data_IF_210476541898
#
_entry.id   IF_210476541898
#
_cell.length_a   1.000
_cell.length_b   1.000
_cell.length_c   1.000
_cell.angle_alpha   90.00
_cell.angle_beta   90.00
_cell.angle_gamma   90.00
#
_symmetry.space_group_name_H-M   'P 1'
#
loop_
_entity.id
_entity.type
_entity.pdbx_description
1 polymer ?
#
# COMPACT_ATOMS: atom_id res chain seq x y z
N UNK A 1 -39.36 -13.44 5.99
CA UNK A 1 -38.31 -13.98 4.90
C UNK A 1 -36.80 -13.04 4.87
N UNK A 2 -36.26 -13.16 5.31
CA UNK A 2 -34.95 -12.53 5.19
C UNK A 2 -34.23 -12.43 4.01
N UNK A 3 -34.57 -11.37 2.70
CA UNK A 3 -33.64 -11.49 1.16
C UNK A 3 -32.32 -10.81 1.88
N UNK A 4 -31.90 -10.47 2.68
CA UNK A 4 -30.35 -9.70 2.97
C UNK A 4 -29.53 -10.33 2.33
N UNK A 5 -29.36 -11.94 3.17
CA UNK A 5 -28.29 -12.69 3.15
C UNK A 5 -27.56 -13.21 1.30
N UNK A 6 -29.15 -13.14 0.13
CA UNK A 6 -28.59 -13.06 -1.03
C UNK A 6 -28.27 -12.21 -1.63
N UNK A 7 -28.41 -10.76 -0.77
CA UNK A 7 -28.13 -9.57 -1.49
C UNK A 7 -26.85 -9.45 -1.21
N UNK A 8 -25.86 -9.54 0.22
CA UNK A 8 -24.97 -9.74 0.46
C UNK A 8 -24.04 -10.80 0.05
N UNK A 9 -24.37 -11.83 -1.10
CA UNK A 9 -23.85 -12.86 -1.37
C UNK A 9 -23.68 -12.23 -3.02
N UNK A 10 -24.61 -11.55 -3.35
CA UNK A 10 -24.36 -11.20 -4.75
C UNK A 10 -23.66 -9.50 -4.99
N UNK A 11 -23.77 -8.91 -3.78
CA UNK A 11 -22.66 -8.22 -4.07
C UNK A 11 -21.22 -8.57 -3.94
N UNK A 12 -21.15 -9.60 -3.46
CA UNK A 12 -19.60 -10.64 -2.90
C UNK A 12 -19.44 -10.67 -4.75
N UNK A 13 -20.13 -11.53 -5.29
CA UNK A 13 -19.72 -12.04 -6.25
C UNK A 13 -19.78 -11.27 -7.48
N UNK A 14 -20.23 -10.06 -7.68
CA UNK A 14 -20.11 -9.25 -8.39
C UNK A 14 -19.01 -8.49 -8.36
N UNK A 15 -18.55 -8.29 -7.07
CA UNK A 15 -16.89 -7.95 -7.00
C UNK A 15 -15.72 -8.61 -7.34
N UNK A 16 -16.29 -10.07 -7.10
CA UNK A 16 -15.47 -11.03 -7.25
C UNK A 16 -15.15 -11.13 -9.18
N UNK A 17 -16.15 -11.03 -9.34
CA UNK A 17 -16.46 -10.83 -11.24
C UNK A 17 -15.43 -9.65 -11.67
N UNK A 18 -15.73 -8.51 -11.15
CA UNK A 18 -15.28 -7.43 -11.81
C UNK A 18 -13.80 -7.36 -11.44
N UNK A 19 -13.09 -8.26 -9.99
CA UNK A 19 -11.73 -8.06 -10.15
C UNK A 19 -11.40 -9.08 -10.86
N UNK A 20 -11.58 -9.63 -11.48
CA UNK A 20 -11.05 -10.83 -12.41
C UNK A 20 -10.42 -10.05 -13.55
N UNK A 21 -11.12 -8.80 -14.50
CA UNK A 21 -10.40 -8.09 -15.10
C UNK A 21 -8.91 -7.68 -14.65
N UNK A 22 -8.79 -7.68 -13.51
CA UNK A 22 -7.23 -6.64 -12.78
C UNK A 22 -6.26 -7.87 -13.32
N UNK A 23 -4.92 -7.35 -13.41
CA UNK A 23 -3.75 -8.26 -13.41
C UNK A 23 -3.59 -8.50 -12.09
N UNK A 24 -3.77 -7.56 -11.16
CA UNK A 24 -3.37 -7.86 -9.39
C UNK A 24 -4.07 -6.88 -8.65
N UNK A 25 -4.60 -7.43 -7.92
CA UNK A 25 -5.56 -6.54 -6.42
C UNK A 25 -4.85 -6.74 -5.33
N UNK A 26 -4.60 -4.99 -5.13
CA UNK A 26 -4.15 -5.37 -3.68
C UNK A 26 -4.54 -4.67 -2.56
N UNK A 27 -4.92 -5.60 -1.38
CA UNK A 27 -5.51 -5.82 -0.71
C UNK A 27 -5.09 -4.78 0.69
N UNK A 28 -5.11 -3.39 0.65
CA UNK A 28 -4.31 -2.27 1.87
C UNK A 28 -5.31 -1.63 2.14
N UNK A 29 -5.00 -1.15 3.39
CA UNK A 29 -5.68 0.22 4.22
C UNK A 29 -5.64 1.45 3.61
N UNK A 30 -6.63 2.51 3.81
CA UNK A 30 -6.41 3.56 3.00
C UNK A 30 -5.25 4.75 3.58
N UNK A 31 -4.80 4.15 4.94
CA UNK A 31 -3.26 4.42 5.19
C UNK A 31 -2.21 4.01 5.34
N UNK A 32 -1.98 3.24 3.71
CA UNK A 32 -1.04 2.30 3.95
C UNK A 32 -0.70 2.07 2.54
N UNK A 33 0.81 2.13 2.47
CA UNK A 33 1.16 2.52 1.06
C UNK A 33 2.59 1.21 0.79
N UNK A 34 2.44 1.25 -0.46
CA UNK A 34 3.80 0.28 -1.00
C UNK A 34 4.48 0.99 -1.37
N UNK A 35 6.21 0.78 -0.90
CA UNK A 35 7.47 1.28 -0.96
C UNK A 35 8.27 0.13 -1.42
N UNK A 36 8.83 0.41 -2.99
CA UNK A 36 10.32 -0.45 -2.96
C UNK A 36 11.60 0.91 -4.11
N UNK A 37 12.25 -0.23 -3.28
CA UNK A 37 13.87 0.67 -3.61
C UNK A 37 14.40 0.81 -5.05
N UNK A 38 13.37 0.93 -5.93
CA UNK A 38 13.54 0.76 -7.63
C UNK A 38 13.08 2.16 -7.63
N UNK A 39 13.70 2.78 -8.93
CA UNK A 39 12.70 4.40 -9.04
C UNK A 39 11.55 4.04 -10.24
N UNK A 40 10.81 3.32 -9.81
CA UNK A 40 9.69 2.75 -10.64
C UNK A 40 8.14 3.07 -9.81
N UNK A 41 7.25 2.56 -11.20
CA UNK A 41 5.96 2.67 -10.35
C UNK A 41 5.92 0.84 -9.64
N UNK A 42 4.93 0.96 -8.96
CA UNK A 42 4.33 -0.26 -7.97
C UNK A 42 4.13 -1.41 -9.31
N UNK A 43 3.27 -0.60 -10.72
CA UNK A 43 2.73 -1.97 -10.99
C UNK A 43 3.61 -1.98 -12.42
N UNK A 44 4.83 -1.34 -12.52
CA UNK A 44 5.94 -1.75 -13.21
C UNK A 44 6.78 -2.44 -12.25
N UNK A 45 7.09 -2.62 -11.34
CA UNK A 45 8.03 -3.23 -10.16
C UNK A 45 7.19 -4.70 -10.77
N UNK A 46 5.65 -5.20 -9.87
CA UNK A 46 4.89 -6.54 -10.09
C UNK A 46 5.64 -6.76 -11.19
N UNK A 47 5.28 -6.07 -12.42
CA UNK A 47 5.43 -6.72 -13.90
C UNK A 47 6.78 -7.51 -14.61
N UNK A 48 7.31 -6.54 -14.25
CA UNK A 48 9.36 -6.65 -14.95
C UNK A 48 9.71 -7.60 -13.59
N UNK A 49 9.52 -7.02 -12.70
CA UNK A 49 10.41 -7.75 -11.17
C UNK A 49 9.92 -9.27 -10.57
N UNK A 50 8.50 -8.84 -10.07
CA UNK A 50 8.08 -10.01 -9.41
C UNK A 50 7.55 -11.29 -9.99
N UNK A 51 6.67 -10.87 -10.81
CA UNK A 51 5.86 -11.65 -11.88
C UNK A 51 6.97 -13.40 -12.56
N UNK A 52 7.80 -12.10 -13.03
CA UNK A 52 9.06 -13.04 -13.81
C UNK A 52 9.83 -14.19 -13.02
N UNK A 53 9.61 -14.01 -11.94
CA UNK A 53 10.80 -14.92 -10.96
C UNK A 53 9.41 -15.45 -10.22
N UNK A 54 8.32 -15.17 -9.80
CA UNK A 54 7.28 -16.48 -9.19
C UNK A 54 6.29 -16.06 -10.05
N UNK A 55 6.68 -16.96 -11.59
CA UNK A 55 5.56 -17.19 -12.72
C UNK A 55 4.16 -18.04 -12.40
N UNK A 56 4.22 -18.82 -11.16
CA UNK A 56 3.26 -19.42 -10.21
C UNK A 56 2.85 -19.33 -9.36
N UNK A 57 2.81 -18.14 -8.73
CA UNK A 57 2.26 -16.92 -8.15
C UNK A 57 1.24 -16.84 -8.29
N UNK A 58 0.35 -17.10 -6.82
CA UNK A 58 -1.98 -17.34 -7.17
C UNK A 58 -1.18 -15.36 -6.33
N UNK A 59 -0.54 -14.99 -5.63
CA UNK A 59 -0.15 -13.75 -4.94
C UNK A 59 1.31 -13.32 -4.59
N UNK A 60 1.75 -12.70 -3.56
CA UNK A 60 2.65 -12.20 -2.85
C UNK A 60 2.12 -11.45 -1.47
N UNK A 61 3.00 -11.80 -0.57
CA UNK A 61 2.41 -11.54 0.54
C UNK A 61 3.60 -10.61 1.45
N UNK A 62 3.39 -9.57 1.42
CA UNK A 62 4.13 -8.03 2.11
C UNK A 62 4.19 -8.24 3.43
N UNK A 63 5.40 -7.84 4.16
CA UNK A 63 5.61 -7.34 5.44
C UNK A 63 5.42 -5.91 5.73
N UNK A 64 4.49 -5.53 6.54
CA UNK A 64 3.73 -4.41 7.04
C UNK A 64 4.66 -3.89 7.84
N UNK A 65 5.70 -2.35 8.14
CA UNK A 65 6.12 -1.72 8.51
C UNK A 65 5.35 -0.86 8.97
N UNK A 66 5.21 -0.68 10.37
CA UNK A 66 4.50 0.39 11.05
C UNK A 66 4.98 1.67 11.79
N UNK A 67 4.02 2.85 11.49
CA UNK A 67 4.39 4.36 11.54
C UNK A 67 3.73 4.70 12.13
N UNK A 68 4.03 5.23 13.91
CA UNK A 68 3.39 5.97 14.42
C UNK A 68 2.78 7.42 13.52
N UNK A 69 1.74 7.99 14.30
CA UNK A 69 1.84 9.58 13.68
C UNK A 69 1.68 10.12 14.89
N UNK A 70 1.63 10.19 15.76
CA UNK A 70 0.92 10.45 17.28
C UNK A 70 2.12 11.39 18.08
N UNK A 71 3.68 10.96 17.23
CA UNK A 71 4.79 11.85 17.31
C UNK A 71 4.94 13.38 16.69
N UNK A 72 3.87 13.66 16.17
CA UNK A 72 4.19 15.06 15.47
C UNK A 72 4.82 14.86 14.17
N UNK A 73 4.45 16.33 13.28
CA UNK A 73 4.88 16.44 11.99
C UNK A 73 6.22 16.51 12.17
N UNK A 74 6.96 16.11 11.03
CA UNK A 74 8.51 16.88 10.67
C UNK A 74 8.48 17.08 9.18
N UNK A 75 7.54 17.08 8.78
CA UNK A 75 7.54 18.28 7.28
C UNK A 75 6.24 18.94 6.64
N UNK A 76 6.40 19.91 5.90
CA UNK A 76 5.20 20.50 5.79
C UNK A 76 4.20 20.10 4.33
N UNK A 77 4.86 18.91 3.86
CA UNK A 77 3.30 18.27 3.01
C UNK A 77 2.34 18.29 3.09
N UNK A 78 1.54 18.27 1.91
CA UNK A 78 0.33 17.96 1.96
C UNK A 78 -0.91 17.25 2.53
N UNK A 79 0.19 15.88 1.81
CA UNK A 79 0.49 14.21 2.09
C UNK A 79 0.32 13.95 3.14
N UNK A 80 -0.60 13.04 4.11
CA UNK A 80 0.01 12.31 5.40
C UNK A 80 1.01 11.78 5.44
N UNK A 81 1.91 10.92 4.36
CA UNK A 81 3.06 10.13 4.34
C UNK A 81 3.97 11.55 4.23
N UNK A 82 4.13 12.40 3.54
CA UNK A 82 5.52 13.71 3.39
C UNK A 82 5.30 14.62 4.57
N UNK A 83 4.38 14.33 5.66
CA UNK A 83 4.41 15.46 6.64
C UNK A 83 5.63 14.13 7.85
N UNK A 84 5.66 12.82 7.48
CA UNK A 84 6.45 12.30 8.26
C UNK A 84 7.38 11.46 7.39
N UNK A 85 8.22 12.24 6.97
CA UNK A 85 9.89 11.92 6.49
C UNK A 85 10.56 11.45 7.65
N UNK A 86 10.93 12.33 8.73
CA UNK A 86 12.03 11.52 9.67
C UNK A 86 10.64 10.39 10.42
N UNK A 87 10.86 9.18 11.49
CA UNK A 87 9.68 7.99 11.36
C UNK A 87 10.49 7.75 12.33
N UNK A 88 9.39 6.77 13.18
CA UNK A 88 10.11 5.76 14.34
C UNK A 88 10.80 4.88 13.69
N UNK A 89 11.62 3.80 14.34
CA UNK A 89 11.63 2.49 13.90
C UNK A 89 10.98 1.77 13.30
N UNK A 90 10.67 1.36 12.41
CA UNK A 90 9.62 0.24 11.81
C UNK A 90 9.14 -1.27 12.53
N UNK A 91 8.09 -1.32 12.70
CA UNK A 91 7.84 -2.92 13.28
C UNK A 91 7.01 -3.64 12.20
N UNK A 92 7.41 -4.90 12.43
CA UNK A 92 7.18 -6.25 11.42
C UNK A 92 5.70 -6.91 12.21
N UNK A 93 4.89 -6.53 12.30
CA UNK A 93 3.98 -7.47 13.23
C UNK A 93 2.62 -7.66 12.58
N UNK A 94 2.57 -7.57 11.08
CA UNK A 94 1.65 -7.95 10.20
C UNK A 94 1.89 -8.02 9.20
N UNK A 95 1.22 -8.82 8.25
CA UNK A 95 1.09 -8.79 6.70
C UNK A 95 -0.34 -8.36 5.51
N UNK A 96 -0.05 -8.16 4.39
CA UNK A 96 -0.62 -7.35 3.41
C UNK A 96 -0.56 -8.50 2.25
N UNK A 97 -2.08 -8.68 1.64
CA UNK A 97 -1.89 -9.29 0.66
C UNK A 97 -2.09 -8.62 -1.16
N UNK A 98 -1.31 -9.01 -1.71
CA UNK A 98 -1.78 -8.97 -3.25
C UNK A 98 -1.82 -10.15 -3.83
N UNK A 99 -2.89 -9.68 -4.75
CA UNK A 99 -3.37 -10.94 -5.34
C UNK A 99 -3.63 -11.08 -6.60
N UNK A 100 -3.67 -12.35 -7.67
CA UNK A 100 -3.64 -12.51 -8.95
C UNK A 100 -4.96 -13.06 -8.89
N UNK A 101 -6.41 -12.49 -9.65
CA UNK A 101 -7.57 -12.93 -9.13
C UNK A 101 -8.06 -13.88 -10.06
N UNK A 102 -7.04 -14.17 -11.14
CA UNK A 102 -7.15 -15.56 -11.87
C UNK A 102 -6.93 -16.66 -11.54
N UNK A 103 -5.81 -16.84 -10.54
CA UNK A 103 -4.97 -17.42 -9.90
C UNK A 103 -5.21 -17.78 -8.27
N UNK A 104 -6.63 -17.10 -7.98
CA UNK A 104 -6.47 -17.42 -6.52
C UNK A 104 -8.03 -17.61 -6.81
N UNK A 105 -8.04 -18.63 -5.52
CA UNK A 105 -9.87 -19.44 -4.95
C UNK A 105 -10.09 -18.67 -3.97
N UNK A 106 -9.96 -18.37 -2.43
CA UNK A 106 -10.09 -17.36 -1.80
C UNK A 106 -9.36 -16.64 -0.95
N UNK A 107 -9.59 -15.84 -0.62
CA UNK A 107 -8.37 -14.72 -0.13
C UNK A 107 -9.11 -14.36 1.60
N UNK A 108 -8.67 -14.18 2.69
CA UNK A 108 -8.34 -14.25 3.48
C UNK A 108 -8.12 -12.67 4.06
N UNK A 109 -8.38 -12.12 5.08
CA UNK A 109 -7.03 -10.75 5.29
C UNK A 109 -5.82 -10.94 5.98
N UNK A 110 -4.97 -11.95 6.03
CA UNK A 110 -3.62 -12.01 6.05
C UNK A 110 -3.03 -13.41 5.36
N UNK A 111 -4.10 -14.11 4.87
CA UNK A 111 -3.72 -15.72 2.96
C UNK A 111 -4.92 -15.05 2.39
N UNK A 112 -3.76 -15.59 1.70
CA UNK A 112 -4.04 -15.85 0.10
C UNK A 112 -4.39 -17.43 -0.13
N UNK A 113 -5.39 -17.93 -0.69
CA UNK A 113 -5.70 -19.76 -1.03
C UNK A 113 -5.34 -19.85 -2.16
N UNK A 114 -4.40 -20.26 -2.98
CA UNK A 114 -3.90 -20.26 -4.70
C UNK A 114 -5.18 -21.61 -4.86
N UNK A 115 -5.31 -21.17 -6.36
CA UNK A 115 -5.86 -22.83 -7.08
C UNK A 115 -4.82 -23.38 -7.14
N UNK A 116 -5.01 -24.64 -7.52
CA UNK A 116 -4.62 -25.62 -7.95
C UNK A 116 -3.11 -25.40 -8.89
N UNK A 117 -2.38 -25.62 -8.72
CA UNK A 117 -0.81 -25.50 -9.92
C UNK A 117 -0.40 -24.18 -9.17
N UNK A 118 -0.77 -23.15 -8.43
CA UNK A 118 -0.17 -21.64 -7.76
C UNK A 118 0.14 -22.08 -6.78
N UNK A 119 0.86 -20.77 -6.06
CA UNK A 119 1.56 -20.73 -4.92
C UNK A 119 1.38 -19.24 -4.49
N UNK A 120 1.34 -19.35 -2.86
CA UNK A 120 1.18 -17.77 -2.68
C UNK A 120 3.04 -17.91 -1.69
N UNK A 121 3.34 -16.13 -2.67
CA UNK A 121 4.53 -16.35 -2.45
C UNK A 121 4.44 -15.66 -0.56
N UNK A 122 5.45 -15.32 0.05
CA UNK A 122 5.87 -14.46 0.86
C UNK A 122 7.13 -13.87 0.66
N UNK A 123 6.81 -12.29 0.98
CA UNK A 123 8.00 -11.42 -0.05
C UNK A 123 8.99 -11.21 1.39
N UNK A 124 9.93 -11.66 1.97
CA UNK A 124 10.82 -11.96 2.72
C UNK A 124 11.50 -10.51 2.74
N UNK A 125 12.45 -10.28 1.53
CA UNK A 125 13.13 -9.26 1.14
C UNK A 125 12.40 -7.96 1.94
N UNK A 126 13.36 -7.09 1.56
CA UNK A 126 13.25 -5.72 2.22
C UNK A 126 13.03 -4.52 1.07
N UNK A 127 13.47 -5.18 0.00
CA UNK A 127 13.30 -4.66 -1.72
C UNK A 127 11.74 -4.07 -1.48
N UNK A 128 10.62 -5.20 -0.62
CA UNK A 128 9.49 -4.10 -0.88
C UNK A 128 8.84 -4.06 0.28
N UNK A 129 8.09 -3.42 1.13
CA UNK A 129 7.65 -2.87 2.29
C UNK A 129 6.46 -2.19 2.10
N UNK A 130 4.94 -2.79 2.86
CA UNK A 130 3.92 -1.78 2.79
C UNK A 130 4.33 -0.84 4.50
N UNK A 131 4.27 0.39 3.93
CA UNK A 131 4.18 1.17 5.17
C UNK A 131 2.65 1.62 5.71
N UNK A 132 2.54 1.57 6.75
CA UNK A 132 1.07 1.83 7.21
C UNK A 132 1.53 3.03 8.19
N UNK A 133 1.30 4.09 8.24
CA UNK A 133 0.94 5.54 9.14
C UNK A 133 -0.31 5.28 9.80
N UNK A 134 -0.35 5.24 11.42
CA UNK A 134 -1.46 5.17 12.37
C UNK A 134 -1.30 5.70 13.68
N UNK A 135 -1.98 6.58 14.25
CA UNK A 135 -2.11 6.75 15.52
C UNK A 135 -1.36 5.62 16.24
N UNK A 136 -0.84 5.69 17.48
CA UNK A 136 -0.73 4.30 18.33
C UNK A 136 -2.22 4.32 18.85
N UNK A 137 -2.34 2.86 19.13
CA UNK A 137 -3.85 2.49 19.46
C UNK A 137 -3.86 2.93 20.72
N UNK A 138 -5.31 3.24 21.52
CA UNK A 138 -5.25 4.21 22.91
C UNK A 138 -5.53 2.48 23.56
N UNK A 139 -5.73 1.46 23.41
CA UNK A 139 -5.43 0.15 23.88
C UNK A 139 -3.72 -0.07 24.48
N UNK A 140 -4.05 -0.35 25.73
CA UNK A 140 -2.79 -1.13 26.61
C UNK A 140 -1.63 -2.16 26.39
N UNK A 141 -2.15 -2.86 24.76
CA UNK A 141 -1.40 -3.80 23.96
C UNK A 141 -0.51 -3.45 23.43
N UNK A 142 -0.46 -1.68 23.20
CA UNK A 142 1.17 -1.54 22.59
C UNK A 142 2.02 -0.60 23.22
N UNK A 143 2.39 -1.61 24.62
CA UNK A 143 2.88 -0.80 25.72
C UNK A 143 4.48 -0.05 25.18
N UNK A 144 4.95 -0.48 23.99
CA UNK A 144 5.79 0.49 23.53
C UNK A 144 5.80 1.71 22.93
N UNK A 145 4.46 2.10 22.94
CA UNK A 145 4.22 3.15 22.23
C UNK A 145 4.64 4.79 23.41
N UNK A 146 5.42 4.85 23.83
CA UNK A 146 6.15 5.79 24.64
C UNK A 146 7.55 6.45 24.90
N UNK A 147 8.13 5.56 23.76
CA UNK A 147 9.35 6.04 23.79
C UNK A 147 9.72 6.02 21.96
N UNK A 148 10.39 6.77 21.44
CA UNK A 148 10.77 6.51 19.75
C UNK A 148 11.87 7.33 19.41
N UNK A 149 13.07 6.60 18.86
CA UNK A 149 14.11 7.30 17.87
C UNK A 149 13.80 7.93 16.74
N UNK A 150 14.07 8.68 16.36
CA UNK A 150 13.81 9.61 14.97
C UNK A 150 14.66 9.06 14.03
N UNK A 151 14.24 8.62 13.28
CA UNK A 151 15.17 8.14 11.57
C UNK A 151 14.64 9.16 10.80
N UNK A 152 15.23 9.24 10.06
CA UNK A 152 15.27 9.71 8.47
C UNK A 152 14.47 8.49 7.60
N UNK A 153 13.84 8.51 7.04
CA UNK A 153 13.15 7.64 5.89
C UNK A 153 13.14 7.57 4.38
N UNK A 154 15.00 7.29 4.19
CA UNK A 154 15.16 7.90 2.93
C UNK A 154 14.06 7.21 1.39
N UNK A 155 13.46 5.88 2.26
CA UNK A 155 12.90 5.58 0.86
C UNK A 155 11.72 6.32 0.88
N UNK A 156 11.01 7.14 1.80
CA UNK A 156 10.07 7.91 1.54
C UNK A 156 10.07 9.14 0.46
N UNK A 157 11.32 9.33 0.29
CA UNK A 157 11.80 10.67 -0.59
C UNK A 157 11.93 10.09 -2.24
N UNK A 158 12.45 8.97 -1.94
CA UNK A 158 11.84 8.32 -3.69
C UNK A 158 11.17 8.36 -4.03
N UNK A 159 9.82 8.40 -3.53
CA UNK A 159 8.64 8.07 -3.74
C UNK A 159 7.51 9.24 -3.46
N UNK A 160 8.14 10.62 -3.11
CA UNK A 160 7.83 11.46 -3.01
C UNK A 160 7.38 12.31 -4.80
N UNK A 161 8.43 12.18 -5.63
CA UNK A 161 8.10 12.57 -6.74
C UNK A 161 6.55 11.87 -7.70
N UNK A 162 6.50 10.30 -7.36
CA UNK A 162 5.75 9.32 -8.21
C UNK A 162 4.40 10.02 -7.46
N UNK A 163 3.91 10.06 -5.78
CA UNK A 163 2.49 10.00 -5.14
C UNK A 163 2.63 11.65 -5.91
N UNK A 164 3.12 12.86 -5.64
CA UNK A 164 2.66 14.37 -6.04
C UNK A 164 2.52 13.83 -7.66
N UNK A 165 2.64 13.43 -8.81
CA UNK A 165 2.36 12.98 -10.07
C UNK A 165 1.02 12.79 -9.70
N UNK A 166 0.49 11.33 -8.80
CA UNK A 166 -0.62 10.67 -9.13
C UNK A 166 -1.66 11.66 -8.00
N UNK A 167 -1.28 11.98 -7.52
CA UNK A 167 -2.44 12.70 -6.76
C UNK A 167 -2.69 14.69 -7.24
N UNK A 168 -1.64 14.90 -8.30
CA UNK A 168 -1.99 15.82 -9.03
C UNK A 168 -2.75 15.26 -10.76
N UNK A 169 -2.47 13.72 -10.97
CA UNK A 169 -3.25 13.04 -11.96
C UNK A 169 -5.01 13.20 -10.86
N UNK A 170 -5.16 12.74 -10.07
CA UNK A 170 -6.16 12.43 -9.36
C UNK A 170 -7.57 13.30 -9.12
N UNK A 171 -6.54 14.74 -8.30
CA UNK A 171 -6.99 16.13 -8.37
C UNK A 171 -7.65 16.75 -10.07
N UNK A 172 -6.70 16.18 -10.90
CA UNK A 172 -7.64 16.48 -12.17
C UNK A 172 -8.77 15.72 -12.37
N UNK A 173 -8.70 15.23 -12.06
CA UNK A 173 -9.44 13.84 -12.97
C UNK A 173 -11.35 14.28 -12.01
N UNK A 174 -10.92 14.35 -11.00
CA UNK A 174 -11.81 15.25 -9.95
C UNK A 174 -12.52 16.75 -10.22
N UNK A 175 -12.05 16.99 -11.06
CA UNK A 175 -12.26 18.50 -11.54
C UNK A 175 -11.38 19.74 -10.64
N UNK A 176 -10.76 18.92 -9.65
CA UNK A 176 -10.81 19.77 -8.19
C UNK A 176 -9.31 21.17 -8.72
N UNK A 177 -8.40 20.26 -9.67
CA UNK A 177 -7.89 21.43 -9.80
C UNK A 177 -7.47 22.27 -11.56
N UNK A 178 -8.75 23.08 -11.66
CA UNK A 178 -8.43 24.00 -12.75
C UNK A 178 -7.66 25.15 -12.41
N UNK A 179 -6.42 25.22 -12.41
CA UNK A 179 -5.30 26.20 -12.36
C UNK A 179 -3.93 25.23 -11.99
N UNK A 180 -2.97 25.15 -13.60
CA UNK A 180 -1.83 25.01 -13.41
C UNK A 180 -1.26 26.66 -13.25
N UNK A 181 -1.12 26.86 -11.71
CA UNK A 181 0.00 27.27 -11.41
C UNK A 181 1.26 27.39 -10.84
N UNK A 182 2.54 27.14 -12.02
CA UNK A 182 3.48 27.58 -11.32
C UNK A 182 4.52 26.88 -10.29
N UNK A 183 4.27 25.99 -9.93
CA UNK A 183 4.97 24.95 -9.00
C UNK A 183 6.53 24.77 -9.39
N UNK A 184 6.57 24.62 -10.82
CA UNK A 184 7.99 24.10 -11.45
C UNK A 184 8.50 24.95 -12.03
N UNK A 185 8.84 25.86 -11.80
CA UNK A 185 9.23 27.08 -12.16
C UNK A 185 10.78 27.85 -11.28
N UNK A 186 10.52 27.42 -10.47
CA UNK A 186 11.62 27.80 -9.59
C UNK A 186 12.63 26.70 -8.29
N UNK A 187 13.15 26.43 -9.37
CA UNK A 187 14.38 25.26 -9.12
C UNK A 187 15.61 25.25 -10.45
N UNK A 188 15.85 26.31 -10.55
CA UNK A 188 17.43 26.22 -11.39
C UNK A 188 18.25 25.76 -10.18
N UNK A 189 19.30 25.21 -10.69
CA UNK A 189 20.69 24.94 -9.72
C UNK A 189 21.39 26.24 -10.02
#
# INVERSE_FOLDING_TARGET
MFQSVHDEQLAVFTCEQLLQGFAFVAVIDFDEYIIHDKFMTYSEFMKSELLPLHPDAAGFVLNVSFFLTDWGISGTGNMLTTKYIRRTNPRYERYKNIYLPRRTKTLDTHTIHPKKGYKRIVLTSHSVVLHHYRKCPSSFQWKFCLRYTKTLDFKMFKIMPVLYYHVDLAMKEIGIINRTDNIFRNTKI
#
